data_IF_021126784813
#
_entry.id   IF_021126784813
#
_cell.length_a   1.000
_cell.length_b   1.000
_cell.length_c   1.000
_cell.angle_alpha   90.00
_cell.angle_beta   90.00
_cell.angle_gamma   90.00
#
_symmetry.space_group_name_H-M   'P 1'
#
loop_
_entity.id
_entity.type
_entity.pdbx_description
1 polymer ?
#
# COMPACT_ATOMS: atom_id res chain seq x y z
N UNK A 1 5.40 -20.82 32.53
CA UNK A 1 5.54 -19.67 31.64
C UNK A 1 5.93 -20.11 30.41
N UNK A 2 4.94 -19.37 29.69
CA UNK A 2 4.49 -19.41 28.68
C UNK A 2 4.84 -18.15 27.46
N UNK A 3 5.70 -19.10 27.18
CA UNK A 3 6.21 -18.42 25.90
C UNK A 3 5.23 -18.03 24.63
N UNK A 4 5.20 -16.20 24.57
CA UNK A 4 3.71 -15.78 23.88
C UNK A 4 5.06 -16.02 22.40
N UNK A 5 4.82 -17.00 21.50
CA UNK A 5 5.36 -16.86 19.87
C UNK A 5 4.31 -15.53 19.51
N UNK A 6 5.31 -14.55 19.61
CA UNK A 6 4.99 -13.40 18.69
C UNK A 6 5.16 -13.72 17.19
N UNK A 7 4.70 -14.21 16.62
CA UNK A 7 4.07 -14.78 14.56
C UNK A 7 4.62 -13.18 14.47
N UNK A 8 5.73 -12.74 14.60
CA UNK A 8 6.47 -11.95 13.45
C UNK A 8 6.39 -12.15 11.97
N UNK A 9 5.35 -11.70 11.42
CA UNK A 9 4.47 -11.31 10.18
C UNK A 9 5.88 -10.95 9.47
N UNK A 10 6.54 -11.74 8.41
CA UNK A 10 7.34 -11.45 7.42
C UNK A 10 6.81 -10.65 6.79
N UNK A 11 7.65 -9.35 6.24
CA UNK A 11 7.93 -8.29 6.05
C UNK A 11 8.78 -8.77 4.61
N UNK A 12 8.25 -8.58 3.12
CA UNK A 12 8.77 -8.59 2.07
C UNK A 12 9.37 -6.92 1.82
N UNK A 13 10.59 -6.81 1.56
CA UNK A 13 11.27 -5.91 1.16
C UNK A 13 12.33 -5.23 0.22
N UNK A 14 12.76 -4.34 -0.01
CA UNK A 14 13.65 -3.91 -0.54
C UNK A 14 14.06 -2.92 -0.37
N UNK A 15 15.29 -2.69 -0.29
CA UNK A 15 16.25 -1.02 -0.07
C UNK A 15 17.10 -1.24 -1.38
N UNK A 16 17.29 0.17 -2.08
CA UNK A 16 18.36 0.45 -2.73
C UNK A 16 19.07 2.06 -2.27
N UNK A 17 19.83 2.62 -2.97
CA UNK A 17 20.00 4.02 -2.83
C UNK A 17 19.09 4.69 -2.94
N UNK A 18 18.63 5.38 -1.94
CA UNK A 18 17.15 6.48 -1.77
C UNK A 18 15.91 5.43 -2.72
N UNK A 19 16.36 4.23 -2.11
CA UNK A 19 14.64 3.76 -2.90
C UNK A 19 14.46 2.98 -1.90
N UNK A 20 13.34 2.66 -1.00
CA UNK A 20 12.73 1.96 0.13
C UNK A 20 11.29 1.19 -0.49
N UNK A 21 11.33 0.33 -0.75
CA UNK A 21 9.93 -0.80 -1.07
C UNK A 21 9.57 -1.82 0.00
N UNK A 22 8.38 -1.81 0.58
CA UNK A 22 7.89 -3.00 1.49
C UNK A 22 6.63 -3.72 1.15
N UNK A 23 6.06 -5.34 1.38
CA UNK A 23 4.79 -4.91 1.52
C UNK A 23 4.75 -6.03 3.22
N UNK A 24 3.61 -5.59 4.03
CA UNK A 24 4.12 -6.25 5.45
C UNK A 24 2.48 -6.50 5.99
N UNK A 25 2.23 -7.62 6.93
CA UNK A 25 1.32 -7.84 7.48
C UNK A 25 1.19 -6.92 8.68
N UNK A 26 2.02 -6.21 9.28
CA UNK A 26 1.74 -5.20 10.38
C UNK A 26 0.98 -4.13 10.02
N UNK A 27 0.66 -3.25 11.13
CA UNK A 27 0.41 -1.88 10.89
C UNK A 27 0.88 -0.80 10.80
N UNK A 28 0.99 -0.17 9.69
CA UNK A 28 2.22 1.16 9.13
C UNK A 28 2.37 2.01 10.26
N UNK A 29 3.96 2.45 9.98
CA UNK A 29 4.34 3.67 11.26
C UNK A 29 4.87 4.74 9.95
N UNK A 30 3.75 5.95 9.90
CA UNK A 30 4.22 6.79 9.16
C UNK A 30 5.02 7.57 9.49
N UNK A 31 5.53 7.87 10.49
CA UNK A 31 6.94 8.21 11.46
C UNK A 31 8.40 7.44 11.10
N UNK A 32 8.51 6.06 10.81
CA UNK A 32 9.16 5.40 10.25
C UNK A 32 9.56 5.41 8.82
N UNK A 33 8.27 5.53 8.06
CA UNK A 33 8.40 5.73 6.68
C UNK A 33 8.94 6.89 6.04
N UNK A 34 8.27 7.94 6.81
CA UNK A 34 9.16 9.28 6.69
C UNK A 34 11.10 9.39 7.09
N UNK A 35 11.35 9.07 7.90
CA UNK A 35 12.74 8.61 8.25
C UNK A 35 13.36 8.03 7.36
N UNK A 36 13.01 7.00 6.82
CA UNK A 36 13.54 6.36 5.50
C UNK A 36 13.86 7.38 4.31
N UNK A 37 13.05 8.55 4.02
CA UNK A 37 13.47 8.82 3.06
C UNK A 37 14.31 10.66 3.22
N UNK A 38 14.47 11.06 4.93
CA UNK A 38 14.91 12.19 5.73
C UNK A 38 16.53 12.17 4.72
N UNK A 39 16.85 13.72 4.83
CA UNK A 39 17.93 13.63 4.20
C UNK A 39 17.95 15.35 4.50
N UNK A 40 19.34 16.23 4.76
CA UNK A 40 19.76 16.92 4.83
C UNK A 40 20.17 17.85 3.84
N UNK A 41 19.81 16.95 2.24
CA UNK A 41 19.90 18.12 1.04
C UNK A 41 18.58 18.57 1.02
N UNK A 42 17.50 17.64 1.35
CA UNK A 42 16.04 17.97 0.86
C UNK A 42 15.35 18.65 2.02
N UNK A 43 14.64 19.96 1.52
CA UNK A 43 13.71 21.06 2.09
C UNK A 43 12.54 20.30 2.40
N UNK A 44 11.99 19.07 1.32
CA UNK A 44 10.88 18.62 1.55
C UNK A 44 10.40 17.15 1.47
N UNK A 45 9.67 16.76 2.47
CA UNK A 45 9.18 15.53 2.21
C UNK A 45 7.41 15.62 2.29
N UNK A 46 6.62 14.73 1.36
CA UNK A 46 5.22 14.45 1.23
C UNK A 46 5.22 12.94 1.89
N UNK A 47 4.05 13.16 2.57
CA UNK A 47 3.48 11.78 2.85
C UNK A 47 2.30 11.56 2.07
N UNK A 48 1.87 10.73 1.52
CA UNK A 48 0.26 10.09 1.52
C UNK A 48 0.26 8.67 1.91
N UNK A 49 -0.83 9.06 3.28
CA UNK A 49 -1.26 8.19 4.01
C UNK A 49 -2.88 7.35 2.85
N UNK A 50 -2.95 6.09 2.68
CA UNK A 50 -4.19 5.86 1.77
C UNK A 50 -4.89 5.20 3.10
N UNK A 51 -5.62 5.55 3.38
CA UNK A 51 -6.74 4.61 4.39
C UNK A 51 -8.11 4.15 4.35
N UNK A 52 -8.24 3.33 5.00
CA UNK A 52 -9.85 2.93 5.25
C UNK A 52 -11.08 3.58 5.11
N UNK A 53 -12.32 3.36 3.97
CA UNK A 53 -13.15 4.57 4.52
C UNK A 53 -14.32 3.22 5.29
N UNK A 54 -14.92 4.05 5.45
CA UNK A 54 -16.69 3.01 6.38
C UNK A 54 -17.84 2.95 5.31
N UNK A 55 -17.39 4.05 3.97
CA UNK A 55 -18.76 3.25 3.21
C UNK A 55 -17.77 3.14 1.66
N UNK A 56 -18.46 2.24 0.90
CA UNK A 56 -18.36 2.37 -0.70
C UNK A 56 -19.57 2.22 -1.41
N UNK A 57 -19.44 3.36 -2.28
CA UNK A 57 -21.14 3.83 -2.90
C UNK A 57 -21.83 3.68 -2.31
N UNK A 58 -22.34 3.79 -1.32
CA UNK A 58 -23.64 4.46 -0.35
C UNK A 58 -23.67 2.65 0.84
N UNK A 59 -22.87 1.79 0.36
CA UNK A 59 -22.80 0.87 1.64
C UNK A 59 -21.70 0.98 2.75
N UNK A 60 -22.10 0.13 3.72
CA UNK A 60 -21.32 0.48 4.29
C UNK A 60 -20.19 -0.44 4.61
N UNK A 61 -18.94 -0.71 4.77
CA UNK A 61 -17.74 -1.17 4.27
C UNK A 61 -17.15 -1.71 6.00
N UNK A 62 -17.05 -2.87 6.46
CA UNK A 62 -16.61 -3.35 7.48
C UNK A 62 -15.68 -3.53 7.48
N UNK A 63 -14.41 -3.85 6.84
CA UNK A 63 -12.92 -3.36 6.90
C UNK A 63 -12.69 -3.85 5.35
N UNK A 64 -11.15 -3.97 4.47
CA UNK A 64 -10.59 -4.01 3.59
C UNK A 64 -9.69 -5.24 3.95
N UNK A 65 -9.64 -6.02 2.77
CA UNK A 65 -8.08 -7.19 3.03
C UNK A 65 -7.84 -7.05 1.76
N UNK A 66 -6.12 -7.24 1.90
CA UNK A 66 -5.08 -6.85 0.78
C UNK A 66 -4.80 -8.52 0.60
N UNK A 67 -4.55 -8.77 -0.71
CA UNK A 67 -3.36 -10.18 -0.90
C UNK A 67 -2.21 -9.60 -2.19
N UNK A 68 -1.01 -9.80 -2.37
CA UNK A 68 -0.73 -9.63 -3.08
C UNK A 68 0.49 -11.07 -3.69
N UNK A 69 0.91 -10.79 -5.59
CA UNK A 69 1.98 -11.56 -5.46
C UNK A 69 3.15 -10.86 -5.03
N UNK A 70 3.59 -10.75 -4.15
CA UNK A 70 5.04 -10.10 -3.37
C UNK A 70 6.29 -9.84 -4.21
N UNK A 71 6.59 -11.28 -5.15
CA UNK A 71 7.90 -11.11 -5.53
C UNK A 71 7.73 -10.12 -6.71
N UNK A 72 6.37 -10.20 -7.36
CA UNK A 72 6.18 -9.36 -8.45
C UNK A 72 6.15 -7.70 -8.10
N UNK A 73 5.07 -7.91 -7.32
CA UNK A 73 4.78 -6.47 -6.50
C UNK A 73 5.92 -5.53 -6.23
N UNK A 74 6.78 -6.19 -5.44
CA UNK A 74 7.84 -5.72 -4.89
C UNK A 74 9.36 -5.33 -6.62
N UNK A 75 8.78 -6.33 -7.25
CA UNK A 75 9.86 -5.47 -8.52
C UNK A 75 9.03 -4.30 -9.17
N UNK A 76 7.88 -4.37 -9.27
CA UNK A 76 7.16 -3.13 -9.63
C UNK A 76 7.28 -2.02 -9.01
N UNK A 77 7.38 -1.99 -7.70
CA UNK A 77 7.46 -0.77 -6.75
C UNK A 77 8.84 -0.42 -6.88
N UNK A 78 9.64 -1.17 -7.41
CA UNK A 78 10.86 -0.52 -7.21
C UNK A 78 11.11 -0.11 -8.65
N UNK A 79 10.71 -0.38 -9.87
CA UNK A 79 10.49 -0.06 -10.64
C UNK A 79 10.13 0.97 -10.97
N UNK A 80 8.85 1.22 -10.02
CA UNK A 80 8.06 2.93 -10.14
C UNK A 80 8.75 3.99 -9.76
N UNK A 81 9.60 3.20 -8.06
CA UNK A 81 10.58 4.39 -7.23
C UNK A 81 11.48 4.66 -8.37
N UNK A 82 12.14 3.92 -9.22
CA UNK A 82 13.83 4.19 -10.18
C UNK A 82 12.62 4.92 -11.49
N UNK A 83 11.53 4.88 -11.91
CA UNK A 83 11.01 5.65 -13.15
C UNK A 83 10.33 7.07 -12.14
N UNK A 84 10.60 7.15 -11.11
CA UNK A 84 9.99 8.77 -10.68
C UNK A 84 11.23 9.71 -10.02
N UNK A 85 12.45 8.79 -9.44
CA UNK A 85 13.78 9.19 -9.50
C UNK A 85 14.11 9.59 -10.70
N UNK A 86 14.37 9.49 -12.39
CA UNK A 86 14.69 9.55 -13.55
C UNK A 86 14.20 10.71 -13.58
N UNK A 87 12.50 10.73 -13.08
CA UNK A 87 12.05 11.87 -14.18
C UNK A 87 11.63 13.43 -13.05
N UNK A 88 11.67 12.89 -11.70
CA UNK A 88 11.65 14.16 -11.00
C UNK A 88 12.58 14.32 -10.01
N UNK A 89 13.15 15.77 -9.39
CA UNK A 89 14.08 15.50 -8.51
C UNK A 89 13.84 14.92 -7.13
N UNK A 90 13.68 13.63 -7.53
CA UNK A 90 13.56 12.78 -5.80
C UNK A 90 15.07 12.17 -5.74
N UNK A 91 15.24 12.39 -4.45
CA UNK A 91 16.44 12.50 -3.62
C UNK A 91 16.35 10.73 -3.11
N UNK A 92 14.87 10.70 -2.60
CA UNK A 92 14.75 9.53 -2.00
C UNK A 92 13.27 9.31 -1.88
N UNK A 93 12.74 8.19 -2.32
CA UNK A 93 11.48 7.68 -2.02
C UNK A 93 11.62 6.61 -1.42
N UNK A 94 9.87 5.84 -0.56
CA UNK A 94 9.78 5.03 0.21
C UNK A 94 8.18 4.26 -0.26
N UNK A 95 8.16 3.44 -0.64
CA UNK A 95 6.67 2.52 -0.47
C UNK A 95 6.29 1.36 -0.03
N UNK A 96 5.67 1.70 0.89
CA UNK A 96 5.12 0.71 1.54
C UNK A 96 3.27 0.06 1.35
N UNK A 97 2.98 -1.30 1.16
CA UNK A 97 1.64 -1.32 1.45
C UNK A 97 1.32 -2.90 2.81
N UNK A 98 0.29 -2.33 3.13
CA UNK A 98 -0.30 -3.92 3.86
C UNK A 98 -0.72 -4.62 3.28
N UNK A 99 -0.64 -5.68 3.51
CA UNK A 99 -1.59 -6.91 3.11
C UNK A 99 -2.77 -7.68 4.32
N UNK A 100 -3.11 -8.47 4.41
CA UNK A 100 -4.61 -8.79 5.46
C UNK A 100 -5.07 -7.69 5.63
N UNK A 101 -5.87 -7.78 6.44
CA UNK A 101 -6.89 -7.25 6.85
C UNK A 101 -6.66 -5.84 8.12
N UNK A 102 -7.14 -4.79 6.59
CA UNK A 102 -6.60 -2.86 7.24
C UNK A 102 -8.35 -2.52 7.51
N UNK A 103 -8.24 -2.18 9.34
CA UNK A 103 -9.62 -1.55 9.70
C UNK A 103 -10.04 -0.79 8.72
N UNK A 104 -11.09 0.14 9.46
CA UNK A 104 -11.57 1.67 9.00
C UNK A 104 -10.69 2.61 9.60
N UNK A 105 -10.29 3.72 9.26
CA UNK A 105 -9.38 4.58 9.16
C UNK A 105 -7.70 4.14 9.45
N UNK A 106 -7.79 2.94 9.73
CA UNK A 106 -5.80 2.56 9.10
C UNK A 106 -5.34 2.53 8.38
N UNK A 107 -4.14 2.36 8.03
CA UNK A 107 -3.46 3.15 6.62
C UNK A 107 -3.14 1.51 6.11
N UNK A 108 -3.23 1.19 4.64
CA UNK A 108 -3.79 0.40 3.81
C UNK A 108 -2.06 0.50 3.05
N UNK A 109 -1.82 1.99 2.89
CA UNK A 109 -0.51 2.28 2.20
C UNK A 109 0.04 3.57 2.55
N UNK A 110 1.55 3.68 3.00
CA UNK A 110 2.14 4.97 2.86
C UNK A 110 2.96 5.05 1.29
N UNK A 111 3.29 6.45 1.31
CA UNK A 111 4.46 6.49 -0.25
C UNK A 111 5.01 7.77 0.72
N UNK A 112 6.30 8.01 0.74
CA UNK A 112 7.24 9.15 1.15
C UNK A 112 8.56 9.77 0.20
N UNK A 113 8.04 10.83 0.00
CA UNK A 113 9.41 11.23 -1.00
C UNK A 113 9.98 12.21 -0.77
N UNK A 114 11.23 12.57 -0.90
CA UNK A 114 12.01 13.60 -0.39
C UNK A 114 12.68 14.51 -1.62
N UNK A 115 12.99 15.55 -1.51
CA UNK A 115 13.33 16.43 -2.44
C UNK A 115 13.77 17.92 -2.19
N UNK A 116 14.56 18.43 -2.73
CA UNK A 116 15.26 19.93 -2.23
C UNK A 116 13.97 20.76 -2.35
N UNK A 117 13.11 20.80 -3.02
CA UNK A 117 11.79 21.49 -3.09
C UNK A 117 10.59 21.11 -3.67
N UNK A 118 9.64 21.69 -2.39
CA UNK A 118 8.22 21.37 -2.43
C UNK A 118 7.81 20.85 -3.82
N UNK A 119 7.64 21.56 -4.53
CA UNK A 119 7.25 21.27 -6.09
C UNK A 119 7.29 19.90 -6.47
N UNK A 120 8.52 19.32 -6.85
CA UNK A 120 8.47 17.88 -6.70
C UNK A 120 8.22 17.33 -6.14
N UNK A 121 8.56 17.18 -4.63
CA UNK A 121 7.89 16.05 -3.82
C UNK A 121 6.11 16.15 -4.31
N UNK A 122 5.45 16.92 -4.49
CA UNK A 122 4.00 17.09 -4.89
C UNK A 122 3.53 16.22 -6.04
N UNK A 123 4.61 16.54 -7.42
CA UNK A 123 4.19 15.70 -8.51
C UNK A 123 4.67 14.54 -8.25
N UNK A 124 5.88 14.18 -7.53
CA UNK A 124 6.58 12.77 -7.35
C UNK A 124 5.30 11.75 -6.62
N UNK A 125 4.95 12.45 -5.67
CA UNK A 125 4.34 11.54 -4.53
C UNK A 125 2.69 11.43 -5.25
N UNK A 126 2.05 12.13 -5.56
CA UNK A 126 0.70 12.04 -6.82
C UNK A 126 1.20 11.04 -7.57
N UNK A 127 2.01 11.27 -8.61
CA UNK A 127 2.58 10.18 -10.02
C UNK A 127 2.72 8.79 -8.98
N UNK A 128 3.67 9.07 -7.99
CA UNK A 128 3.93 7.51 -7.33
C UNK A 128 2.61 7.00 -7.00
N UNK A 129 1.56 7.73 -6.47
CA UNK A 129 0.18 7.08 -5.79
C UNK A 129 -0.70 6.39 -7.17
N UNK A 130 -0.60 7.06 -8.10
CA UNK A 130 -1.21 6.73 -9.52
C UNK A 130 -0.58 5.50 -10.41
N UNK A 131 0.78 5.49 -10.22
CA UNK A 131 1.52 4.50 -11.01
C UNK A 131 1.30 3.28 -9.87
N UNK A 132 1.24 3.13 -8.44
CA UNK A 132 0.89 2.12 -7.52
C UNK A 132 -0.30 1.31 -8.02
N UNK A 133 -1.33 2.49 -8.13
CA UNK A 133 -2.25 1.61 -8.25
C UNK A 133 -3.08 0.98 -9.42
N UNK A 134 -1.99 1.66 -10.61
CA UNK A 134 -2.00 1.20 -12.21
C UNK A 134 -1.26 -0.03 -12.29
N UNK A 135 -0.35 -0.53 -11.57
CA UNK A 135 0.88 -1.37 -11.99
C UNK A 135 0.89 -2.44 -11.16
N UNK A 136 0.84 -2.06 -9.68
CA UNK A 136 1.54 -3.23 -8.52
C UNK A 136 0.29 -4.11 -7.96
N UNK A 137 0.95 -5.16 -8.46
CA UNK A 137 -0.13 -6.47 -8.19
C UNK A 137 -0.74 -6.93 -6.86
N UNK A 138 -1.41 -5.97 -6.31
CA UNK A 138 -2.15 -6.01 -5.13
C UNK A 138 -3.30 -6.08 -5.38
N UNK A 139 -4.19 -7.04 -4.81
CA UNK A 139 -5.96 -6.96 -4.76
C UNK A 139 -6.60 -6.61 -3.66
N UNK A 140 -7.74 -6.23 -3.35
CA UNK A 140 -8.53 -5.86 -2.96
C UNK A 140 -9.73 -6.12 -2.43
N UNK A 141 -10.29 -6.78 -1.34
CA UNK A 141 -11.54 -7.37 -0.93
C UNK A 141 -12.11 -6.27 -0.36
N UNK A 142 -13.35 -5.61 -0.91
CA UNK A 142 -14.56 -5.02 0.02
C UNK A 142 -14.93 -5.91 0.72
N UNK A 143 -15.09 -5.71 2.02
CA UNK A 143 -16.51 -7.07 2.98
C UNK A 143 -17.38 -5.48 3.35
N UNK A 144 -18.40 -5.90 3.13
CA UNK A 144 -19.75 -5.21 3.60
C UNK A 144 -20.33 -5.76 5.06
N UNK A 145 -20.58 -5.09 5.43
CA UNK A 145 -21.75 -5.12 6.78
C UNK A 145 -23.22 -5.95 6.17
N UNK A 146 -23.42 -7.08 6.79
CA UNK A 146 -24.75 -7.77 6.47
C UNK A 146 -24.16 -9.15 5.90
N UNK A 147 -25.49 -9.52 5.29
CA UNK A 147 -25.20 -11.22 4.89
C UNK A 147 -24.85 -10.80 3.63
N UNK A 148 -24.12 -9.68 2.73
CA UNK A 148 -24.14 -9.10 1.55
C UNK A 148 -22.77 -9.75 0.87
N UNK A 149 -21.76 -10.62 1.56
CA UNK A 149 -20.92 -10.98 1.00
C UNK A 149 -19.42 -9.97 0.86
N UNK A 150 -18.48 -10.49 0.50
CA UNK A 150 -17.00 -9.06 -0.49
C UNK A 150 -16.95 -9.31 -1.72
N UNK A 151 -16.23 -8.07 -2.46
CA UNK A 151 -15.91 -7.69 -3.87
C UNK A 151 -14.50 -7.46 -3.67
N UNK A 152 -14.00 -9.06 -5.02
CA UNK A 152 -12.59 -8.82 -4.97
C UNK A 152 -12.30 -7.44 -5.95
N UNK A 153 -11.07 -6.89 -5.99
CA UNK A 153 -11.54 -6.46 -6.90
C UNK A 153 -9.52 -5.63 -7.50
N UNK A 154 -8.80 -5.75 -8.49
CA UNK A 154 -7.57 -5.08 -8.79
C UNK A 154 -7.59 -3.77 -7.71
N UNK A 155 -6.76 -3.23 -7.23
CA UNK A 155 -6.20 -2.26 -6.51
C UNK A 155 -6.22 -0.78 -7.60
N UNK A 156 -7.10 -1.07 -8.44
CA UNK A 156 -7.21 0.03 -9.61
C UNK A 156 -8.42 0.89 -9.23
N UNK A 157 -9.01 2.12 -9.02
CA UNK A 157 -9.89 3.02 -9.61
C UNK A 157 -10.49 2.49 -10.61
N UNK A 158 -11.99 2.51 -10.32
CA UNK A 158 -12.55 2.45 -11.49
C UNK A 158 -12.96 0.95 -11.85
N UNK A 159 -12.33 0.08 -11.34
CA UNK A 159 -12.63 -1.68 -11.97
C UNK A 159 -13.49 -2.37 -11.87
N UNK A 160 -14.64 -2.93 -12.16
CA UNK A 160 -15.92 -3.65 -11.77
C UNK A 160 -15.04 -5.27 -11.37
N UNK A 161 -15.61 -5.59 -9.70
CA UNK A 161 -15.34 -6.52 -8.98
C UNK A 161 -15.90 -8.00 -9.18
N UNK A 162 -14.99 -8.96 -8.84
CA UNK A 162 -15.91 -10.12 -8.76
C UNK A 162 -16.66 -10.57 -7.33
N UNK A 163 -17.92 -10.69 -7.12
CA UNK A 163 -18.25 -10.90 -5.69
C UNK A 163 -18.20 -12.46 -5.39
N UNK A 164 -18.20 -12.52 -4.17
CA UNK A 164 -17.64 -13.50 -3.14
C UNK A 164 -18.64 -13.68 -2.37
N UNK A 165 -19.25 -14.64 -3.00
CA UNK A 165 -20.60 -15.30 -1.29
C UNK A 165 -19.95 -15.50 -0.24
N UNK A 166 -20.29 -14.86 0.90
CA UNK A 166 -20.13 -15.09 2.18
C UNK A 166 -19.49 -16.16 3.06
N UNK A 167 -18.02 -16.62 2.73
CA UNK A 167 -17.42 -17.47 3.07
C UNK A 167 -16.06 -16.91 4.19
N UNK A 168 -15.67 -17.54 4.96
CA UNK A 168 -13.91 -16.94 5.68
C UNK A 168 -13.55 -16.96 4.82
N UNK A 169 -12.21 -15.91 4.75
CA UNK A 169 -11.37 -15.42 3.87
C UNK A 169 -10.42 -16.92 3.76
N UNK A 170 -10.27 -18.03 4.21
CA UNK A 170 -9.16 -19.18 3.84
C UNK A 170 -10.13 -20.02 2.68
N UNK A 171 -11.35 -19.72 2.27
CA UNK A 171 -11.65 -20.65 0.84
C UNK A 171 -11.92 -19.89 0.02
N UNK A 172 -11.39 -18.74 0.10
CA UNK A 172 -11.24 -17.80 -1.49
C UNK A 172 -9.53 -17.84 -2.42
N UNK A 173 -9.62 -19.01 -3.10
CA UNK A 173 -8.75 -18.97 -4.44
C UNK A 173 -8.68 -17.50 -4.76
N UNK A 174 -7.53 -16.92 -5.15
CA UNK A 174 -6.87 -15.75 -5.75
C UNK A 174 -7.70 -15.84 -6.93
N UNK A 175 -7.68 -14.96 -7.98
CA UNK A 175 -8.25 -14.91 -8.96
C UNK A 175 -7.18 -15.03 -10.23
N UNK A 176 -6.89 -15.33 -11.35
CA UNK A 176 -5.68 -15.98 -11.76
C UNK A 176 -4.92 -15.06 -12.55
#
# INVERSE_FOLDING_TARGET
>A
MSIQDTDHASATERTETGIYVALTHNVLDAKAIMDKVRSPQCGAIVLFAGTTRDNFGGKPVKHLAYSSYEPLAIRTMTSIAKELKAKHDVHSIAIIHRLGVVPIAEESILIAVSTPHRQAAWRAGEEALELVKERVEVWKLEEFGGDEGGVWRANRDGHAGTKVSGGTLNDVKEPA
#
